data_IF_676198796169
#
_entry.id   IF_676198796169
#
_cell.length_a   1.000
_cell.length_b   1.000
_cell.length_c   1.000
_cell.angle_alpha   90.00
_cell.angle_beta   90.00
_cell.angle_gamma   90.00
#
_symmetry.space_group_name_H-M   'P 1'
#
loop_
_entity.id
_entity.type
_entity.pdbx_description
1 polymer ?
#
# COMPACT_ATOMS: atom_id res chain seq x y z
N UNK A 1 -16.47 -51.56 21.31
CA UNK A 1 -16.22 -50.27 21.95
C UNK A 1 -15.23 -50.57 22.89
N UNK A 2 -13.86 -49.91 23.12
CA UNK A 2 -12.70 -49.91 23.31
C UNK A 2 -12.56 -48.45 24.18
N UNK A 3 -11.92 -48.87 25.62
CA UNK A 3 -11.94 -47.23 26.11
C UNK A 3 -10.88 -48.02 27.01
N UNK A 4 -9.85 -46.89 26.65
CA UNK A 4 -8.27 -46.65 26.83
C UNK A 4 -7.60 -46.31 26.35
N UNK A 5 -6.25 -45.51 26.72
CA UNK A 5 -5.18 -45.46 25.93
C UNK A 5 -4.29 -46.29 24.95
N UNK A 6 -4.35 -46.10 23.93
CA UNK A 6 -3.39 -46.56 22.68
C UNK A 6 -2.01 -45.98 23.02
N UNK A 7 -0.99 -47.19 22.82
CA UNK A 7 0.37 -46.43 22.94
C UNK A 7 0.82 -47.35 21.36
N UNK A 8 1.64 -46.77 21.23
CA UNK A 8 2.48 -47.84 20.04
C UNK A 8 1.86 -48.09 18.76
N UNK A 9 0.93 -47.15 18.19
CA UNK A 9 0.18 -47.38 17.12
C UNK A 9 1.13 -46.87 15.85
N UNK A 10 1.72 -47.15 15.12
CA UNK A 10 2.62 -46.88 14.34
C UNK A 10 1.56 -46.36 12.32
N UNK A 11 0.50 -47.64 12.40
CA UNK A 11 -0.37 -47.07 11.52
C UNK A 11 -1.48 -47.00 11.84
N UNK A 12 -2.52 -45.50 12.01
CA UNK A 12 -3.91 -45.94 11.76
C UNK A 12 -4.70 -45.78 10.80
N UNK A 13 -5.51 -46.85 9.99
CA UNK A 13 -6.48 -46.52 8.73
C UNK A 13 -7.91 -46.45 9.20
N UNK A 14 -8.33 -45.54 8.96
CA UNK A 14 -10.04 -45.24 9.10
C UNK A 14 -10.40 -44.90 7.64
N UNK A 15 -11.14 -45.60 6.83
CA UNK A 15 -12.07 -45.94 5.78
C UNK A 15 -13.13 -45.12 5.95
N UNK A 16 -13.69 -44.64 7.09
CA UNK A 16 -14.32 -43.56 7.23
C UNK A 16 -14.33 -42.13 7.93
N UNK A 17 -15.56 -41.92 8.45
CA UNK A 17 -15.23 -40.33 9.31
C UNK A 17 -14.52 -40.82 10.91
N UNK A 18 -13.14 -40.17 10.69
CA UNK A 18 -12.85 -40.01 12.42
C UNK A 18 -13.22 -38.94 13.35
N UNK A 19 -13.86 -38.85 14.23
CA UNK A 19 -14.76 -37.77 15.12
C UNK A 19 -12.98 -37.83 16.48
N UNK A 20 -12.35 -36.90 16.50
CA UNK A 20 -11.90 -36.41 17.67
C UNK A 20 -11.89 -34.79 18.28
N UNK A 21 -12.02 -35.33 19.88
CA UNK A 21 -12.67 -33.64 20.80
C UNK A 21 -11.12 -33.45 20.59
N UNK A 22 -9.72 -33.91 20.67
CA UNK A 22 -8.80 -33.03 19.95
C UNK A 22 -8.09 -33.63 19.42
N UNK A 23 -6.77 -32.82 18.39
CA UNK A 23 -6.02 -34.13 17.71
C UNK A 23 -5.04 -32.90 18.17
N UNK A 24 -3.77 -33.90 18.33
CA UNK A 24 -2.63 -33.19 18.41
C UNK A 24 -1.46 -33.96 17.62
N UNK A 25 -0.89 -33.36 16.70
CA UNK A 25 0.17 -33.38 15.70
C UNK A 25 1.49 -33.19 15.80
N UNK A 26 2.20 -33.61 16.22
CA UNK A 26 3.48 -33.14 16.32
C UNK A 26 4.86 -33.11 14.88
N UNK A 27 4.17 -33.89 14.29
CA UNK A 27 4.81 -33.83 12.63
C UNK A 27 3.56 -33.11 11.19
N UNK A 28 3.97 -33.63 10.34
CA UNK A 28 3.19 -33.01 9.06
C UNK A 28 1.78 -33.38 8.99
N UNK A 29 1.15 -32.40 8.65
CA UNK A 29 -0.62 -33.05 8.02
C UNK A 29 -0.45 -32.66 6.35
N UNK A 30 -0.34 -33.94 5.51
CA UNK A 30 -0.70 -33.99 4.31
C UNK A 30 -2.27 -34.28 4.22
N UNK A 31 -2.65 -33.47 3.47
CA UNK A 31 -4.44 -33.52 2.91
C UNK A 31 -4.68 -33.38 1.85
N UNK A 32 -4.59 -34.59 0.90
CA UNK A 32 -5.11 -34.54 -0.47
C UNK A 32 -6.72 -33.73 -1.18
N UNK A 33 -7.21 -33.46 0.02
CA UNK A 33 -8.35 -33.06 -0.35
C UNK A 33 -8.38 -31.89 -0.11
N UNK A 34 -10.35 -31.48 0.27
CA UNK A 34 -10.66 -29.90 1.34
C UNK A 34 -10.31 -30.16 2.09
N UNK A 35 -9.52 -29.23 2.81
CA UNK A 35 -9.52 -28.76 4.30
C UNK A 35 -10.28 -27.94 4.93
N UNK A 36 -12.10 -27.45 5.97
CA UNK A 36 -12.47 -26.72 6.64
C UNK A 36 -12.43 -26.05 8.12
N UNK A 37 -12.06 -25.54 8.00
CA UNK A 37 -11.59 -24.92 9.22
C UNK A 37 -12.05 -24.11 10.14
N UNK A 38 -12.79 -23.80 11.01
CA UNK A 38 -13.89 -22.43 11.39
C UNK A 38 -12.61 -21.83 12.05
N UNK A 39 -11.79 -21.72 12.08
CA UNK A 39 -10.33 -20.85 12.50
C UNK A 39 -8.99 -21.68 12.62
N UNK A 40 -8.09 -20.85 11.86
CA UNK A 40 -7.04 -21.72 11.74
C UNK A 40 -6.24 -20.05 12.26
N UNK A 41 -4.91 -20.78 13.56
CA UNK A 41 -3.81 -20.35 14.27
C UNK A 41 -2.79 -20.26 13.91
N UNK A 42 -2.14 -19.97 13.35
CA UNK A 42 -0.38 -19.83 12.34
C UNK A 42 0.25 -18.76 13.35
N UNK A 43 1.27 -19.69 14.13
CA UNK A 43 2.42 -18.83 14.47
C UNK A 43 3.46 -18.78 13.48
N UNK A 44 3.58 -19.62 12.24
CA UNK A 44 4.94 -19.30 11.24
C UNK A 44 4.17 -19.17 9.90
N UNK A 45 5.22 -19.21 9.13
CA UNK A 45 5.34 -18.38 7.50
C UNK A 45 3.87 -19.32 6.87
N UNK A 46 3.61 -18.66 6.19
CA UNK A 46 2.14 -19.97 5.03
C UNK A 46 2.61 -19.79 3.70
N UNK A 47 3.79 -20.52 3.06
CA UNK A 47 3.67 -20.81 1.86
C UNK A 47 2.38 -21.28 0.81
N UNK A 48 1.95 -20.25 0.07
CA UNK A 48 1.06 -20.40 -0.74
C UNK A 48 1.36 -21.07 -2.55
N UNK A 49 1.16 -22.02 -2.75
CA UNK A 49 1.86 -22.20 -4.49
C UNK A 49 0.65 -21.60 -5.72
N UNK A 50 -0.83 -21.31 -5.09
CA UNK A 50 -1.43 -20.85 -6.21
C UNK A 50 -2.29 -19.43 -5.60
N UNK A 51 -3.72 -18.64 -5.53
CA UNK A 51 -4.06 -18.09 -5.38
C UNK A 51 -4.33 -17.83 -3.85
N UNK A 52 -4.81 -16.63 -3.25
CA UNK A 52 -5.23 -16.59 -1.85
C UNK A 52 -6.55 -16.17 -2.46
N UNK A 53 -7.52 -16.63 -1.93
CA UNK A 53 -9.05 -15.77 -1.83
C UNK A 53 -9.54 -15.41 -0.67
N UNK A 54 -9.81 -14.32 -0.34
CA UNK A 54 -10.35 -13.49 0.83
C UNK A 54 -11.64 -13.01 0.75
N UNK A 55 -12.85 -13.50 1.40
CA UNK A 55 -14.10 -12.88 1.10
C UNK A 55 -14.39 -11.79 1.83
N UNK A 56 -13.59 -11.77 2.98
CA UNK A 56 -13.43 -10.65 4.41
C UNK A 56 -11.97 -9.64 4.43
N UNK A 57 -12.32 -8.71 4.89
CA UNK A 57 -10.93 -7.91 5.38
C UNK A 57 -9.39 -8.99 5.60
N UNK A 58 -8.31 -8.23 5.11
CA UNK A 58 -7.16 -8.37 5.35
C UNK A 58 -6.77 -7.78 6.25
N UNK A 59 -6.50 -8.13 7.09
CA UNK A 59 -5.27 -6.93 8.51
C UNK A 59 -4.30 -7.00 8.60
N UNK A 60 -3.11 -6.56 8.56
CA UNK A 60 -2.01 -6.48 9.21
C UNK A 60 -1.27 -5.80 10.32
N UNK A 61 -0.32 -6.06 11.21
CA UNK A 61 -0.13 -5.34 12.32
C UNK A 61 0.81 -4.42 12.00
N UNK A 62 1.80 -5.30 10.68
CA UNK A 62 3.40 -4.77 10.65
C UNK A 62 3.64 -4.44 8.77
N UNK A 63 2.21 -4.48 8.03
CA UNK A 63 2.55 -3.63 6.76
C UNK A 63 2.31 -4.73 5.79
N UNK A 64 2.45 -4.65 5.06
CA UNK A 64 1.92 -5.47 3.67
C UNK A 64 3.10 -5.05 2.46
N UNK A 65 3.97 -5.97 1.80
CA UNK A 65 4.62 -6.44 0.69
C UNK A 65 4.44 -7.30 -0.27
N UNK A 66 3.75 -6.62 -1.42
CA UNK A 66 3.58 -7.21 -3.11
C UNK A 66 4.50 -7.41 -3.75
N UNK A 67 5.29 -8.18 -4.56
CA UNK A 67 6.84 -8.26 -5.50
C UNK A 67 5.88 -9.15 -6.28
N UNK A 68 6.13 -8.57 -7.90
CA UNK A 68 5.99 -9.28 -9.13
C UNK A 68 7.49 -9.21 -9.17
N UNK A 69 7.91 -9.78 -10.13
CA UNK A 69 9.30 -10.65 -10.77
C UNK A 69 9.17 -9.95 -12.51
N UNK A 70 7.75 -9.00 -12.92
CA UNK A 70 7.86 -9.38 -14.16
C UNK A 70 7.08 -7.49 -14.42
N UNK A 71 6.49 -7.40 -15.56
CA UNK A 71 5.87 -6.15 -15.63
C UNK A 71 4.83 -5.92 -15.60
N UNK A 72 3.99 -7.17 -14.97
CA UNK A 72 2.45 -6.86 -14.62
C UNK A 72 2.15 -6.31 -13.72
N UNK A 73 1.16 -5.63 -13.08
CA UNK A 73 0.58 -4.53 -12.10
C UNK A 73 0.65 -5.73 -11.07
N UNK A 74 1.75 -5.09 -10.12
CA UNK A 74 1.42 -5.51 -9.04
C UNK A 74 0.33 -5.25 -7.66
N UNK A 75 -0.40 -4.21 -7.93
CA UNK A 75 -1.19 -3.98 -7.38
C UNK A 75 -2.46 -3.44 -7.92
N UNK A 76 -3.88 -4.17 -8.06
CA UNK A 76 -5.08 -3.86 -9.17
C UNK A 76 -5.73 -3.21 -7.80
N UNK A 77 -6.32 -2.20 -7.87
CA UNK A 77 -7.88 -1.69 -7.30
C UNK A 77 -8.73 -1.60 -8.08
N UNK A 78 -9.77 -2.66 -7.81
CA UNK A 78 -11.13 -2.71 -8.75
C UNK A 78 -12.25 -2.66 -8.39
N UNK A 79 -13.64 -1.97 -8.67
CA UNK A 79 -14.52 -2.16 -8.22
C UNK A 79 -15.32 -2.49 -9.01
N UNK A 80 -16.18 -3.15 -9.12
CA UNK A 80 -17.00 -3.84 -10.13
C UNK A 80 -18.76 -2.94 -10.02
N UNK A 81 -18.65 -2.16 -9.10
CA UNK A 81 -20.01 -1.51 -8.54
C UNK A 81 -20.49 -0.77 -9.73
N UNK A 82 -21.74 -0.39 -10.37
CA UNK A 82 -22.44 -0.31 -11.63
C UNK A 82 -22.94 1.32 -11.19
N UNK A 83 -23.26 1.69 -10.08
CA UNK A 83 -23.51 3.19 -9.52
C UNK A 83 -22.83 4.16 -9.71
N UNK A 84 -23.43 6.04 -8.94
CA UNK A 84 -22.55 6.75 -9.56
C UNK A 84 -21.17 7.33 -8.69
N UNK A 85 -21.04 6.54 -7.32
CA UNK A 85 -20.36 7.10 -6.27
C UNK A 85 -18.92 6.92 -7.04
N UNK A 86 -18.26 7.03 -5.70
CA UNK A 86 -16.74 6.67 -5.95
C UNK A 86 -16.38 5.48 -5.67
N UNK A 87 -16.00 4.79 -6.66
CA UNK A 87 -14.64 3.64 -6.09
C UNK A 87 -14.22 3.27 -7.36
N UNK A 88 -12.93 2.50 -7.04
CA UNK A 88 -12.49 1.72 -5.79
C UNK A 88 -11.57 2.97 -5.16
N UNK A 89 -11.37 3.34 -4.08
CA UNK A 89 -10.67 4.25 -2.66
C UNK A 89 -9.72 3.96 -2.89
N UNK A 90 -8.53 4.16 -2.74
CA UNK A 90 -7.30 3.76 -1.84
C UNK A 90 -7.66 5.47 -0.29
N UNK A 91 -7.55 4.96 0.70
CA UNK A 91 -7.34 5.62 1.87
C UNK A 91 -6.24 5.70 2.49
N UNK A 92 -5.67 6.69 2.68
CA UNK A 92 -4.07 6.51 3.70
C UNK A 92 -4.72 7.61 4.71
N UNK A 93 -4.50 6.89 5.75
CA UNK A 93 -5.40 7.15 6.92
C UNK A 93 -4.41 7.59 8.00
N UNK A 94 -4.13 8.53 9.02
CA UNK A 94 -3.13 8.28 10.05
C UNK A 94 -4.11 8.62 11.42
N UNK A 95 -4.09 7.72 11.70
CA UNK A 95 -4.79 7.96 13.44
C UNK A 95 -4.20 7.90 14.88
N UNK A 96 -3.65 9.20 14.24
CA UNK A 96 -2.80 9.99 15.60
C UNK A 96 -3.53 10.08 16.94
N UNK A 97 -3.52 9.66 18.03
CA UNK A 97 -3.73 10.22 18.84
C UNK A 97 -3.71 11.50 19.70
N UNK A 98 -2.82 12.28 18.70
CA UNK A 98 -2.07 13.40 19.19
C UNK A 98 -1.76 14.35 17.69
N UNK A 99 -2.99 14.52 16.59
CA UNK A 99 -2.35 15.42 15.74
C UNK A 99 -1.96 16.65 15.94
N UNK A 100 -1.32 17.81 15.29
CA UNK A 100 -0.26 18.88 15.46
C UNK A 100 -0.51 19.22 13.82
N UNK A 101 -0.26 20.30 13.80
CA UNK A 101 0.14 21.19 12.63
C UNK A 101 1.54 20.76 12.03
N UNK A 102 1.11 20.76 10.00
CA UNK A 102 2.57 20.00 9.94
C UNK A 102 2.94 18.61 10.17
N UNK A 103 1.89 17.74 10.55
CA UNK A 103 1.82 16.49 10.79
C UNK A 103 1.79 15.77 8.92
N UNK A 104 2.72 14.92 8.64
CA UNK A 104 2.25 14.33 7.69
C UNK A 104 1.39 12.84 7.29
N UNK A 105 0.43 13.29 6.50
CA UNK A 105 -0.57 12.56 6.52
C UNK A 105 -0.92 10.96 5.70
N UNK A 106 0.19 11.38 4.53
CA UNK A 106 0.37 9.88 3.68
C UNK A 106 1.39 10.96 3.02
N UNK A 107 2.12 9.90 2.17
CA UNK A 107 2.99 9.64 1.33
C UNK A 107 2.67 7.97 -0.03
N UNK A 108 3.19 8.83 -1.23
CA UNK A 108 3.09 8.00 -2.14
C UNK A 108 4.79 8.58 -3.13
N UNK A 109 5.72 7.43 -2.90
CA UNK A 109 7.03 7.31 -3.51
C UNK A 109 7.07 6.74 -4.45
N UNK A 110 8.35 7.29 -5.69
CA UNK A 110 8.44 6.65 -6.95
C UNK A 110 9.87 6.75 -6.47
N UNK A 111 10.41 4.97 -6.07
CA UNK A 111 11.69 4.94 -5.74
C UNK A 111 12.30 3.96 -7.46
N UNK A 112 13.46 4.52 -7.53
CA UNK A 112 14.23 3.35 -8.35
C UNK A 112 15.89 3.57 -7.93
N UNK A 113 16.74 2.96 -8.97
CA UNK A 113 18.19 2.78 -8.46
C UNK A 113 19.06 3.78 -9.99
N UNK A 114 19.63 4.16 -9.15
CA UNK A 114 20.85 5.00 -9.97
C UNK A 114 21.82 3.99 -10.65
N UNK A 115 22.31 4.15 -11.53
CA UNK A 115 23.47 3.80 -12.36
C UNK A 115 24.75 3.26 -11.20
N UNK A 116 24.66 3.28 -10.23
CA UNK A 116 25.61 3.24 -9.13
C UNK A 116 24.90 1.85 -8.43
N UNK A 117 23.66 1.84 -8.76
CA UNK A 117 22.77 0.37 -7.96
C UNK A 117 22.56 1.11 -6.64
N UNK A 118 22.69 2.50 -6.16
CA UNK A 118 22.21 2.93 -4.88
C UNK A 118 20.29 3.51 -5.22
N UNK A 119 19.84 3.01 -4.44
CA UNK A 119 17.87 3.71 -4.04
C UNK A 119 17.86 4.48 -3.95
N UNK A 120 17.23 5.48 -4.79
CA UNK A 120 16.91 7.06 -4.97
C UNK A 120 15.29 7.26 -4.92
N UNK A 121 14.97 8.42 -4.37
CA UNK A 121 13.74 8.51 -4.26
C UNK A 121 13.75 9.79 -5.57
N UNK A 122 13.17 9.24 -6.70
CA UNK A 122 12.64 10.39 -7.75
C UNK A 122 11.95 11.31 -7.73
N UNK A 123 10.85 10.93 -7.39
CA UNK A 123 9.15 11.77 -6.79
C UNK A 123 8.31 11.02 -6.27
N UNK A 124 7.83 12.04 -5.44
CA UNK A 124 6.40 11.87 -4.16
C UNK A 124 5.46 12.44 -4.63
N UNK A 125 4.31 11.99 -3.93
CA UNK A 125 3.30 12.86 -3.64
C UNK A 125 3.06 12.58 -2.17
N UNK A 126 2.87 13.82 -1.52
CA UNK A 126 2.84 14.02 0.19
C UNK A 126 1.61 14.76 0.22
N UNK A 127 1.04 14.89 1.24
CA UNK A 127 0.04 15.72 2.26
C UNK A 127 0.04 15.77 3.28
N UNK A 128 -0.20 17.02 4.44
CA UNK A 128 0.11 17.66 5.34
C UNK A 128 -1.40 17.95 6.10
N UNK A 129 -1.50 17.67 7.22
CA UNK A 129 -1.95 19.05 8.05
C UNK A 129 -1.52 20.26 7.80
N UNK A 130 -2.16 21.17 8.13
CA UNK A 130 -1.47 22.58 7.90
C UNK A 130 -2.38 23.64 9.60
N UNK A 131 -3.39 23.07 9.83
CA UNK A 131 -4.01 23.52 10.84
C UNK A 131 -4.66 22.02 11.10
N UNK A 132 -4.32 21.46 12.59
CA UNK A 132 -5.46 20.39 13.09
C UNK A 132 -6.49 20.55 13.98
N UNK A 133 -6.69 22.28 14.08
CA UNK A 133 -7.76 22.68 15.35
C UNK A 133 -9.15 22.35 14.74
N UNK A 134 -10.10 22.10 15.54
CA UNK A 134 -11.14 21.87 15.35
C UNK A 134 -11.97 22.89 15.16
N UNK A 135 -12.98 22.78 13.51
CA UNK A 135 -13.58 23.53 13.00
C UNK A 135 -12.99 24.79 11.75
N UNK A 136 -11.47 24.70 12.07
CA UNK A 136 -10.55 25.31 11.21
C UNK A 136 -9.92 24.47 10.57
N UNK A 137 -9.73 23.08 10.15
CA UNK A 137 -8.72 22.21 9.44
C UNK A 137 -8.52 22.31 8.40
N UNK A 138 -7.05 22.59 7.84
CA UNK A 138 -6.24 22.85 6.65
C UNK A 138 -5.46 21.52 6.03
N UNK A 139 -5.59 21.73 5.25
CA UNK A 139 -4.36 20.51 4.36
C UNK A 139 -3.59 21.31 3.47
N UNK A 140 -2.74 20.39 3.11
CA UNK A 140 -1.63 20.81 1.94
C UNK A 140 -1.37 19.44 0.94
N UNK A 141 -1.37 19.35 -0.16
CA UNK A 141 -1.14 18.52 -0.89
C UNK A 141 0.43 19.18 -1.97
N UNK A 142 1.67 18.40 -2.04
CA UNK A 142 3.15 18.45 -2.31
C UNK A 142 3.25 17.58 -3.49
N UNK A 143 3.88 17.87 -4.63
CA UNK A 143 4.18 17.18 -5.49
C UNK A 143 6.05 17.44 -5.65
N UNK A 144 6.42 16.70 -5.52
CA UNK A 144 8.23 16.63 -5.97
C UNK A 144 8.43 15.52 -6.59
N UNK A 145 9.49 16.49 -7.15
CA UNK A 145 10.79 15.69 -8.36
C UNK A 145 12.51 15.81 -7.86
N UNK A 146 12.86 14.66 -7.61
CA UNK A 146 14.51 14.91 -7.81
C UNK A 146 15.13 15.68 -8.94
N UNK A 147 15.83 16.66 -8.78
CA UNK A 147 16.86 17.41 -9.49
C UNK A 147 17.83 17.51 -8.80
N UNK A 148 18.73 17.17 -10.07
CA UNK A 148 20.65 17.13 -9.72
C UNK A 148 21.06 16.71 -7.90
N UNK A 149 20.21 15.26 -7.79
CA UNK A 149 20.52 14.75 -6.35
C UNK A 149 19.85 14.92 -5.44
N UNK A 150 18.65 16.42 -5.47
CA UNK A 150 17.76 17.03 -4.17
C UNK A 150 16.74 16.84 -4.82
N UNK A 151 15.63 16.60 -3.87
CA UNK A 151 13.90 16.14 -3.90
C UNK A 151 13.77 18.17 -3.93
N UNK A 152 13.10 18.72 -4.61
CA UNK A 152 12.44 19.60 -5.06
C UNK A 152 10.88 19.76 -5.31
N UNK A 153 10.06 20.79 -4.86
CA UNK A 153 8.53 21.36 -4.33
C UNK A 153 8.44 21.88 -5.81
N UNK A 154 7.57 21.11 -7.22
CA UNK A 154 6.89 21.30 -8.33
C UNK A 154 5.71 22.19 -8.06
N UNK A 155 5.11 21.31 -7.51
CA UNK A 155 3.73 21.78 -7.13
C UNK A 155 3.58 21.74 -5.52
N UNK A 156 3.04 23.04 -4.81
CA UNK A 156 2.27 23.21 -3.90
C UNK A 156 1.09 23.73 -3.85
N UNK A 157 0.11 23.24 -3.24
CA UNK A 157 -0.89 23.32 -2.68
C UNK A 157 -1.43 23.60 -1.59
N UNK A 158 -1.69 24.52 -0.81
CA UNK A 158 -1.73 25.36 0.56
C UNK A 158 -3.05 25.73 0.73
N UNK A 159 -3.51 26.16 2.05
CA UNK A 159 -4.78 26.67 2.20
C UNK A 159 -5.07 28.44 1.90
N UNK A 160 -3.84 29.15 1.62
CA UNK A 160 -3.47 30.50 0.99
C UNK A 160 -3.38 30.87 -0.45
N UNK A 161 -2.75 29.31 -1.45
CA UNK A 161 -2.27 29.89 -2.45
C UNK A 161 -2.02 28.35 -3.11
N UNK A 162 -1.86 28.80 -4.32
CA UNK A 162 -1.07 26.88 -5.46
C UNK A 162 -0.19 27.73 -5.83
N UNK A 163 1.19 27.28 -5.22
CA UNK A 163 2.89 27.62 -5.96
C UNK A 163 3.39 26.34 -7.01
N UNK A 164 3.49 27.09 -7.82
CA UNK A 164 4.24 26.27 -8.75
C UNK A 164 5.82 26.63 -8.38
N UNK A 165 6.81 25.68 -8.61
CA UNK A 165 8.25 25.83 -8.43
C UNK A 165 8.66 26.74 -7.02
N UNK A 166 8.29 26.14 -6.17
CA UNK A 166 7.79 26.62 -4.06
C UNK A 166 9.58 26.73 -3.75
N UNK A 167 10.42 26.17 -4.31
CA UNK A 167 11.87 26.11 -4.30
C UNK A 167 12.91 26.95 -5.17
N UNK A 168 12.14 27.57 -5.95
CA UNK A 168 12.96 29.22 -6.93
C UNK A 168 14.04 28.56 -7.55
N UNK A 169 13.76 27.16 -8.39
CA UNK A 169 14.47 26.67 -9.30
C UNK A 169 14.32 27.39 -10.42
N UNK A 170 15.68 27.10 -11.48
CA UNK A 170 15.60 27.83 -12.57
C UNK A 170 14.39 26.45 -13.22
N UNK A 171 13.57 27.23 -13.63
CA UNK A 171 12.41 26.19 -14.27
C UNK A 171 11.25 26.32 -14.82
N UNK A 172 11.27 26.70 -16.28
CA UNK A 172 10.00 27.17 -16.84
C UNK A 172 9.06 26.75 -16.93
N UNK A 173 7.53 27.46 -16.49
CA UNK A 173 6.49 27.30 -16.43
C UNK A 173 5.57 27.53 -17.74
N UNK A 174 5.23 26.60 -18.66
CA UNK A 174 4.57 26.91 -20.30
C UNK A 174 3.00 26.05 -20.16
N UNK A 175 2.30 26.78 -20.70
CA UNK A 175 1.43 26.25 -21.74
C UNK A 175 1.25 26.32 -23.00
N UNK A 176 0.98 25.30 -23.41
CA UNK A 176 0.94 25.28 -25.04
C UNK A 176 -0.59 24.90 -25.43
N UNK A 177 -0.92 24.93 -26.47
CA UNK A 177 -1.72 24.80 -27.56
C UNK A 177 -1.71 23.94 -28.61
N UNK A 178 -2.42 23.17 -29.45
CA UNK A 178 -2.37 22.57 -30.94
C UNK A 178 -1.91 23.71 -31.82
N UNK A 179 -0.75 23.88 -32.08
CA UNK A 179 -0.11 24.72 -32.35
C UNK A 179 0.54 25.87 -32.65
N UNK A 180 0.46 26.07 -30.66
CA UNK A 180 1.32 27.32 -30.47
C UNK A 180 1.83 26.36 -29.45
N UNK A 181 3.64 26.80 -29.01
CA UNK A 181 3.91 25.90 -27.93
C UNK A 181 4.29 27.01 -26.68
N UNK A 182 3.86 28.19 -26.35
CA UNK A 182 3.95 29.04 -25.75
C UNK A 182 2.68 30.15 -25.45
N UNK A 183 1.69 29.30 -25.24
CA UNK A 183 0.39 30.36 -25.09
C UNK A 183 0.65 31.28 -23.53
N UNK A 184 1.01 30.65 -22.64
CA UNK A 184 1.79 31.21 -21.45
C UNK A 184 2.86 30.83 -21.00
N UNK A 185 3.90 31.62 -20.48
CA UNK A 185 5.23 30.96 -20.31
C UNK A 185 5.82 31.98 -19.24
N UNK A 186 6.65 31.36 -18.37
CA UNK A 186 7.20 32.10 -17.74
C UNK A 186 8.49 31.77 -17.73
N UNK A 187 9.74 32.42 -17.84
CA UNK A 187 11.17 31.84 -18.03
C UNK A 187 11.75 32.20 -16.71
N UNK A 188 11.89 30.82 -16.12
CA UNK A 188 12.24 31.00 -14.70
C UNK A 188 14.35 31.01 -14.80
N UNK A 189 15.20 31.66 -15.78
CA UNK A 189 16.58 31.42 -16.52
C UNK A 189 16.79 32.86 -16.69
N UNK A 190 15.59 34.16 -16.57
CA UNK A 190 16.19 35.22 -17.13
C UNK A 190 14.89 36.59 -16.00
N UNK A 191 14.95 35.88 -14.81
CA UNK A 191 14.48 36.86 -13.75
C UNK A 191 15.20 37.81 -12.75
#
# INVERSE_FOLDING_TARGET
RITGAYTGITNLTATGVGTFGSLDISGDIDVDGTTNLDAVDIDGAVDMASTLQVDGAITSSSGMTITTADNTDTLTLKSTDADANVGPNLNLYRNSGSPADNDVLGLIIYNGRNDNSQDVIYARQLSYIKDASDGTEDGQLTLQTMVAGTIRDRLNINPTEIVLNEDSQNLDFRVESNGQANMFFVDGGND
#
